data_IF_731161932221
#
_entry.id   IF_731161932221
#
_cell.length_a   1.000
_cell.length_b   1.000
_cell.length_c   1.000
_cell.angle_alpha   90.00
_cell.angle_beta   90.00
_cell.angle_gamma   90.00
#
_symmetry.space_group_name_H-M   'P 1'
#
loop_
_entity.id
_entity.type
_entity.pdbx_description
1 polymer ?
#
# COMPACT_ATOMS: atom_id res chain seq x y z
N UNK A 1 26.05 -35.82 2.32
CA UNK A 1 25.18 -35.11 3.18
C UNK A 1 25.73 -33.63 3.50
N UNK A 2 25.67 -32.97 2.63
CA UNK A 2 26.28 -31.54 2.85
C UNK A 2 25.72 -30.60 3.91
N UNK A 3 26.22 -29.92 5.20
CA UNK A 3 26.33 -29.83 6.04
C UNK A 3 25.74 -28.27 5.68
N UNK A 4 24.64 -27.30 6.10
CA UNK A 4 24.11 -26.00 5.24
C UNK A 4 25.31 -24.84 5.95
N UNK A 5 25.71 -24.42 5.19
CA UNK A 5 26.97 -23.34 5.45
C UNK A 5 26.61 -22.20 6.61
N UNK A 6 27.11 -22.38 7.32
CA UNK A 6 26.80 -21.01 8.36
C UNK A 6 26.35 -19.53 7.88
N UNK A 7 25.35 -19.25 8.57
CA UNK A 7 25.00 -17.42 8.01
C UNK A 7 26.37 -16.66 8.08
N UNK A 8 26.62 -16.04 6.83
CA UNK A 8 28.18 -14.97 6.85
C UNK A 8 27.94 -14.21 8.78
N UNK A 9 29.24 -13.57 8.84
CA UNK A 9 29.09 -13.35 10.29
C UNK A 9 28.23 -11.82 10.57
N UNK A 10 26.90 -11.64 11.20
CA UNK A 10 25.71 -10.71 11.19
C UNK A 10 24.65 -11.04 10.54
N UNK A 11 24.36 -12.41 9.92
CA UNK A 11 23.08 -12.37 9.46
C UNK A 11 21.93 -13.57 10.33
N UNK A 12 21.12 -13.69 10.36
CA UNK A 12 19.94 -14.58 10.93
C UNK A 12 19.22 -15.19 9.98
N UNK A 13 19.05 -16.12 10.22
CA UNK A 13 18.36 -17.26 8.76
C UNK A 13 16.57 -17.11 10.08
N UNK A 14 16.10 -16.76 8.78
CA UNK A 14 14.16 -16.36 9.21
C UNK A 14 13.32 -16.80 8.23
N UNK A 15 11.84 -17.13 8.54
CA UNK A 15 10.89 -17.48 7.42
C UNK A 15 11.15 -16.72 6.26
N UNK A 16 11.60 -15.76 6.15
CA UNK A 16 11.68 -14.65 4.43
C UNK A 16 13.02 -14.95 4.40
N UNK A 17 13.64 -15.78 4.52
CA UNK A 17 15.41 -15.77 4.51
C UNK A 17 16.28 -15.51 5.31
N UNK A 18 17.68 -14.83 4.69
CA UNK A 18 18.95 -14.34 5.28
C UNK A 18 18.79 -13.05 5.32
N UNK A 19 18.83 -12.65 6.75
CA UNK A 19 18.40 -10.91 7.23
C UNK A 19 19.48 -10.78 7.78
N UNK A 20 20.30 -9.27 8.12
CA UNK A 20 21.09 -8.16 9.46
C UNK A 20 20.26 -8.62 10.56
N UNK A 21 21.16 -9.49 11.24
CA UNK A 21 20.96 -9.57 12.76
C UNK A 21 20.14 -8.81 13.95
N UNK A 22 20.22 -7.86 13.22
CA UNK A 22 19.56 -6.52 13.81
C UNK A 22 18.48 -6.14 12.96
N UNK A 23 17.74 -6.82 12.14
CA UNK A 23 16.63 -6.64 11.74
C UNK A 23 15.38 -7.49 12.15
N UNK A 24 14.44 -7.09 11.92
CA UNK A 24 13.14 -7.92 12.79
C UNK A 24 12.02 -8.10 11.55
N UNK A 25 11.48 -9.29 11.34
CA UNK A 25 10.16 -9.70 10.94
C UNK A 25 8.87 -9.57 11.51
N UNK A 26 7.98 -8.85 11.34
CA UNK A 26 7.65 -7.94 11.11
C UNK A 26 5.75 -8.17 10.53
N UNK A 27 4.57 -8.34 10.77
CA UNK A 27 3.94 -8.65 10.33
C UNK A 27 3.42 -7.03 9.86
N UNK A 28 3.15 -6.61 8.44
CA UNK A 28 2.41 -5.55 7.93
C UNK A 28 1.11 -4.92 8.90
N UNK A 29 0.41 -5.87 8.79
CA UNK A 29 -0.88 -5.73 9.94
C UNK A 29 -0.92 -5.45 11.46
N UNK A 30 0.84 -5.39 11.78
CA UNK A 30 1.12 -4.64 13.31
C UNK A 30 0.63 -3.16 13.21
N UNK A 31 -0.11 -2.94 14.14
CA UNK A 31 -0.08 -1.11 14.06
C UNK A 31 0.68 -0.67 14.73
N UNK A 32 1.96 -0.97 15.43
CA UNK A 32 2.77 -0.56 15.70
C UNK A 32 4.07 -0.51 14.42
N UNK A 33 3.59 -1.18 13.76
CA UNK A 33 4.38 -0.92 11.89
C UNK A 33 4.36 0.28 11.21
N UNK A 34 2.25 0.09 10.93
CA UNK A 34 1.38 0.59 9.99
C UNK A 34 0.06 0.53 10.34
N UNK A 35 -0.56 1.54 9.97
CA UNK A 35 -1.86 1.51 9.64
C UNK A 35 -2.55 1.06 8.34
N UNK A 36 -3.45 0.13 8.30
CA UNK A 36 -3.65 -0.91 6.87
C UNK A 36 -5.52 0.04 7.30
N UNK A 37 -5.77 0.90 5.91
CA UNK A 37 -6.87 1.16 5.44
C UNK A 37 -7.44 0.63 4.02
N UNK A 38 -8.61 -0.27 4.31
CA UNK A 38 -9.37 -0.87 2.97
C UNK A 38 -10.03 -0.21 2.43
N UNK A 39 -9.57 0.42 1.31
CA UNK A 39 -10.63 1.29 0.26
C UNK A 39 -11.58 0.42 -0.23
N UNK A 40 -12.88 1.45 0.27
CA UNK A 40 -14.49 1.02 -0.36
C UNK A 40 -15.08 2.25 -1.20
N UNK A 41 -15.41 1.95 -2.29
CA UNK A 41 -16.53 2.34 -3.12
C UNK A 41 -17.71 3.19 -2.58
N UNK A 42 -17.15 4.53 -2.38
CA UNK A 42 -18.74 5.39 -2.31
C UNK A 42 -19.88 4.70 -2.94
N UNK A 43 -21.03 5.53 -2.51
CA UNK A 43 -22.44 5.55 -3.96
C UNK A 43 -21.64 6.40 -5.24
N UNK A 44 -22.52 5.70 -6.17
CA UNK A 44 -21.49 6.50 -7.49
C UNK A 44 -22.56 8.01 -7.75
N UNK A 45 -23.97 8.23 -6.68
CA UNK A 45 -23.80 9.91 -6.69
C UNK A 45 -22.92 10.56 -6.21
N UNK A 46 -22.30 9.89 -5.20
CA UNK A 46 -21.30 11.10 -4.91
C UNK A 46 -20.34 11.51 -5.47
N UNK A 47 -20.35 10.57 -7.10
CA UNK A 47 -19.29 10.91 -7.88
C UNK A 47 -18.90 12.36 -8.78
N UNK A 48 -18.46 13.33 -8.44
CA UNK A 48 -18.14 14.24 -9.74
C UNK A 48 -17.00 14.82 -10.71
N UNK A 49 -17.06 15.08 -11.35
CA UNK A 49 -16.07 15.89 -12.59
C UNK A 49 -15.58 17.35 -12.57
N UNK A 50 -16.13 17.98 -11.36
CA UNK A 50 -16.42 19.42 -11.01
C UNK A 50 -15.15 19.82 -9.97
N UNK A 51 -14.15 18.73 -9.24
CA UNK A 51 -13.94 18.85 -8.40
C UNK A 51 -14.35 19.00 -6.89
N UNK A 52 -15.77 18.57 -6.08
CA UNK A 52 -16.28 18.99 -4.77
C UNK A 52 -16.02 17.51 -4.24
N UNK A 53 -15.46 17.91 -3.63
CA UNK A 53 -14.49 17.14 -2.33
C UNK A 53 -13.60 16.46 -2.63
N UNK A 54 -12.80 15.17 -2.34
CA UNK A 54 -11.75 14.59 -2.60
C UNK A 54 -11.05 14.34 -3.74
N UNK A 55 -9.96 14.39 -4.24
CA UNK A 55 -10.03 13.10 -5.19
C UNK A 55 -10.45 11.76 -4.73
N UNK A 56 -10.46 11.00 -6.22
CA UNK A 56 -11.10 9.76 -5.50
C UNK A 56 -10.22 8.73 -6.99
N UNK A 57 -9.62 7.70 -6.55
CA UNK A 57 -8.81 6.62 -6.79
C UNK A 57 -9.62 5.36 -6.94
N UNK A 58 -9.87 4.79 -7.75
CA UNK A 58 -10.86 3.34 -8.47
C UNK A 58 -9.70 2.24 -8.10
N UNK A 59 -8.57 2.70 -8.35
CA UNK A 59 -7.40 1.83 -8.06
C UNK A 59 -6.30 1.77 -9.52
N UNK A 60 -5.47 0.71 -9.52
CA UNK A 60 -4.38 1.08 -10.74
C UNK A 60 -4.45 1.71 -11.97
N UNK A 61 -5.80 2.10 -12.52
CA UNK A 61 -5.92 2.54 -13.71
C UNK A 61 -5.78 4.28 -13.44
N UNK A 62 -5.73 5.10 -12.30
CA UNK A 62 -5.82 6.03 -11.57
C UNK A 62 -4.08 6.63 -10.83
N UNK A 63 -3.21 5.05 -11.28
CA UNK A 63 -1.99 5.84 -10.77
C UNK A 63 -0.90 5.76 -11.93
N UNK A 64 -0.45 6.73 -11.48
CA UNK A 64 0.61 7.24 -12.42
C UNK A 64 1.62 6.35 -12.26
N UNK A 65 3.39 7.22 -12.62
CA UNK A 65 4.52 6.74 -12.18
C UNK A 65 5.57 6.45 -11.25
N UNK A 66 4.48 8.04 -10.11
CA UNK A 66 4.38 7.89 -9.00
C UNK A 66 3.67 8.22 -7.76
N UNK A 67 2.46 9.42 -8.41
CA UNK A 67 1.61 9.97 -7.89
C UNK A 67 0.38 9.55 -8.91
N UNK A 68 -0.48 9.36 -8.14
CA UNK A 68 -2.11 9.33 -8.37
C UNK A 68 -2.71 10.22 -9.38
N UNK A 69 -3.27 10.41 -10.60
CA UNK A 69 -3.72 11.15 -11.55
C UNK A 69 -5.55 11.43 -11.03
N UNK A 70 -6.27 12.31 -10.58
CA UNK A 70 -7.29 12.31 -10.46
C UNK A 70 -8.32 12.69 -11.58
N UNK A 71 -9.04 11.46 -12.29
CA UNK A 71 -9.84 12.08 -12.71
C UNK A 71 -11.47 12.06 -12.53
N UNK A 72 -11.59 11.90 -11.13
CA UNK A 72 -12.63 11.73 -10.69
C UNK A 72 -12.61 12.41 -9.53
N UNK A 73 -14.25 13.19 -8.57
CA UNK A 73 -13.72 13.73 -7.07
C UNK A 73 -14.91 13.26 -6.49
N UNK A 74 -15.16 12.96 -5.18
CA UNK A 74 -16.11 12.32 -3.99
C UNK A 74 -16.77 13.58 -3.36
N UNK A 75 -17.88 13.59 -2.87
CA UNK A 75 -17.94 14.81 -2.65
C UNK A 75 -17.85 14.40 -0.66
N UNK A 76 -18.47 12.94 -0.48
CA UNK A 76 -18.70 12.20 0.72
C UNK A 76 -17.95 11.17 0.76
N UNK A 77 -16.68 11.24 0.89
CA UNK A 77 -15.42 9.82 0.89
C UNK A 77 -15.48 9.57 2.27
N UNK A 78 -15.71 8.09 1.92
CA UNK A 78 -15.91 7.15 3.40
C UNK A 78 -13.68 6.26 3.81
N UNK A 79 -13.33 6.59 2.98
CA UNK A 79 -11.87 6.58 3.28
C UNK A 79 -11.04 7.42 2.82
N UNK A 80 -10.33 7.69 3.65
CA UNK A 80 -9.07 9.02 3.40
C UNK A 80 -7.93 8.69 3.66
N UNK A 81 -7.17 8.65 2.45
CA UNK A 81 -5.79 8.41 2.48
C UNK A 81 -5.35 9.90 2.52
N UNK A 82 -4.12 9.89 3.47
CA UNK A 82 -3.05 11.33 3.87
C UNK A 82 -2.42 11.31 2.75
N UNK A 83 -1.83 12.61 2.55
CA UNK A 83 -0.72 13.02 1.70
C UNK A 83 0.65 11.94 2.20
N UNK A 84 1.60 11.27 1.00
CA UNK A 84 2.50 10.51 1.39
C UNK A 84 2.13 8.95 1.78
N UNK A 85 0.83 8.59 1.85
CA UNK A 85 0.02 7.68 2.63
C UNK A 85 0.53 6.38 1.26
N UNK A 86 1.11 5.26 1.10
CA UNK A 86 1.46 4.27 0.38
C UNK A 86 -0.18 3.77 -0.05
N UNK A 87 -0.46 3.86 -1.63
CA UNK A 87 -1.31 3.06 -2.05
C UNK A 87 -1.53 1.79 -2.24
N UNK A 88 -1.58 0.83 -2.55
CA UNK A 88 -1.30 -0.53 -3.11
C UNK A 88 -3.41 -1.01 -3.98
N UNK A 89 -2.70 -0.94 -5.04
CA UNK A 89 -3.75 -1.86 -6.13
C UNK A 89 -4.14 -3.60 -5.39
N UNK A 90 -5.37 -3.63 -4.78
CA UNK A 90 -5.75 -5.06 -4.48
C UNK A 90 -6.74 -5.18 -5.46
N UNK A 91 -6.79 -4.78 -6.46
CA UNK A 91 -7.88 -5.59 -7.72
C UNK A 91 -6.98 -5.48 -8.66
N UNK A 92 -7.37 -6.22 -10.00
CA UNK A 92 -6.38 -6.98 -10.47
C UNK A 92 -6.47 -5.31 -12.05
N UNK A 93 -5.07 -5.12 -12.05
CA UNK A 93 -4.15 -5.71 -11.57
C UNK A 93 -3.23 -5.52 -9.83
N UNK A 94 -3.37 -6.22 -9.52
CA UNK A 94 -2.72 -6.57 -7.89
C UNK A 94 -1.44 -6.15 -7.62
N UNK A 95 -1.11 -5.38 -6.84
CA UNK A 95 0.31 -5.46 -5.78
C UNK A 95 1.07 -3.87 -7.06
N UNK A 96 0.45 -3.08 -7.66
CA UNK A 96 0.75 -1.94 -7.91
C UNK A 96 0.95 -0.92 -6.87
N UNK A 97 1.90 -0.47 -6.67
CA UNK A 97 1.80 0.82 -5.47
C UNK A 97 2.27 2.18 -5.73
N UNK A 98 1.95 2.76 -5.60
CA UNK A 98 1.53 4.48 -5.60
C UNK A 98 2.01 5.40 -4.07
N UNK A 99 2.28 7.13 -4.26
CA UNK A 99 1.82 7.67 -3.11
C UNK A 99 0.97 8.31 -3.38
N UNK A 100 0.07 8.88 -2.24
CA UNK A 100 -1.03 9.70 -2.40
C UNK A 100 0.24 11.12 -2.30
#
# INVERSE_FOLDING_TARGET
MTTPASPPDRFKQTEIGLIPEDWEVVKLGDESVSRLIMGQSPTSDTYNITGDGLPFFHGKADFGGKYPTAAKWCSTPIKIAEANDVLMSVRAPVGDVNLA
#
